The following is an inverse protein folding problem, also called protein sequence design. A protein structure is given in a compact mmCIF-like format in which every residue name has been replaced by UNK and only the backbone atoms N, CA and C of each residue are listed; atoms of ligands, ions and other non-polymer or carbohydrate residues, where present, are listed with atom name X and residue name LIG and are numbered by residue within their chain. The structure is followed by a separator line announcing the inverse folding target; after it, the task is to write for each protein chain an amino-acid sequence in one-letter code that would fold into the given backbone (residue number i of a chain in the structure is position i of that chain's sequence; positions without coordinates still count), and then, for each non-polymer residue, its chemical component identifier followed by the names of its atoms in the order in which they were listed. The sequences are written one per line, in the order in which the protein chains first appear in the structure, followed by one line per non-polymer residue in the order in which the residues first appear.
data_IF_329916145450
#
_entry.id   IF_329916145450
#
_cell.length_a   1.000
_cell.length_b   1.000
_cell.length_c   1.000
_cell.angle_alpha   90.00
_cell.angle_beta   90.00
_cell.angle_gamma   90.00
#
_symmetry.space_group_name_H-M   'P 1'
#
loop_
_entity.id
_entity.type
_entity.pdbx_description
1 polymer ?
#
# COMPACT_ATOMS: atom_id res chain seq x y z
N UNK A 1 11.90 -5.66 1.85
CA UNK A 1 11.12 -5.92 3.71
C UNK A 1 10.42 -7.22 3.17
N UNK A 2 10.90 -7.88 4.28
CA UNK A 2 10.20 -9.60 3.89
C UNK A 2 8.71 -9.60 4.14
N UNK A 3 8.16 -10.36 3.26
CA UNK A 3 6.55 -10.66 2.78
C UNK A 3 6.22 -9.20 2.25
N UNK A 4 6.64 -8.23 1.85
CA UNK A 4 5.83 -6.75 1.60
C UNK A 4 6.19 -6.92 -0.31
N UNK A 5 5.28 -7.17 -1.11
CA UNK A 5 5.45 -6.91 -2.65
C UNK A 5 5.00 -5.58 -2.95
N UNK A 6 5.43 -4.95 -3.70
CA UNK A 6 4.74 -3.87 -4.31
C UNK A 6 5.09 -3.77 -6.12
N UNK A 7 3.92 -3.24 -6.53
CA UNK A 7 3.80 -2.66 -7.99
C UNK A 7 4.80 -1.92 -8.28
N UNK A 8 5.41 -2.39 -9.39
CA UNK A 8 6.46 -1.95 -10.11
C UNK A 8 6.27 -2.00 -11.30
N UNK A 9 5.86 -0.90 -12.18
CA UNK A 9 6.38 -1.27 -13.66
C UNK A 9 7.59 -1.47 -14.17
N UNK A 10 7.32 -1.76 -15.55
CA UNK A 10 8.53 -2.04 -16.36
C UNK A 10 9.51 -1.10 -16.68
N UNK A 11 8.59 0.15 -16.65
CA UNK A 11 9.64 1.38 -17.16
C UNK A 11 10.01 2.53 -16.48
N UNK A 12 9.71 2.08 -15.29
CA UNK A 12 9.56 3.43 -13.98
C UNK A 12 9.71 2.67 -12.63
N UNK A 13 10.58 3.71 -11.61
CA UNK A 13 10.72 3.18 -10.65
C UNK A 13 9.12 3.18 -10.03
N UNK A 14 8.92 1.93 -8.78
CA UNK A 14 7.65 1.41 -8.09
C UNK A 14 7.12 3.13 -7.54
N UNK A 15 5.46 3.45 -7.74
CA UNK A 15 5.01 4.60 -7.41
C UNK A 15 4.69 4.79 -6.40
N UNK A 16 4.74 3.55 -5.47
CA UNK A 16 4.39 3.30 -3.79
C UNK A 16 5.75 3.68 -3.50
N UNK A 17 6.62 3.66 -3.69
CA UNK A 17 8.05 3.39 -3.03
C UNK A 17 8.42 5.42 -3.07
N UNK A 18 8.15 5.71 -4.44
CA UNK A 18 8.28 6.83 -4.68
C UNK A 18 8.03 7.94 -3.69
N UNK A 19 6.49 7.58 -3.81
CA UNK A 19 5.60 8.86 -2.66
C UNK A 19 5.88 7.94 -1.13
N UNK A 20 6.27 7.03 -0.74
CA UNK A 20 6.72 7.10 0.82
C UNK A 20 8.25 8.17 0.76
N UNK A 21 8.93 7.94 -0.23
CA UNK A 21 10.59 8.07 -0.03
C UNK A 21 10.08 10.24 0.01
N UNK A 22 9.07 10.48 -0.10
CA UNK A 22 8.63 11.71 -0.85
C UNK A 22 8.49 12.41 0.45
N UNK A 23 7.46 11.52 1.82
CA UNK A 23 7.08 11.95 2.83
C UNK A 23 7.90 12.42 3.68
N UNK A 24 7.46 13.40 4.80
CA UNK A 24 8.24 13.60 5.46
C UNK A 24 8.96 12.52 6.22
N UNK A 25 10.25 12.87 7.00
CA UNK A 25 11.11 11.92 7.41
C UNK A 25 10.11 11.30 8.55
N UNK A 26 9.41 11.71 9.21
CA UNK A 26 8.31 11.52 10.93
C UNK A 26 7.52 10.65 10.49
N UNK A 27 6.75 10.76 9.35
CA UNK A 27 5.55 10.40 8.56
C UNK A 27 5.95 9.27 7.71
N UNK A 28 6.94 9.28 7.56
CA UNK A 28 7.22 8.52 6.26
C UNK A 28 8.45 7.29 7.31
N UNK A 29 8.98 7.21 8.20
CA UNK A 29 9.30 6.28 9.35
C UNK A 29 8.20 5.63 9.85
N UNK A 30 6.98 6.30 10.60
CA UNK A 30 5.82 5.84 11.18
C UNK A 30 5.23 5.07 9.88
N UNK A 31 4.98 5.21 8.81
CA UNK A 31 4.71 4.64 7.78
C UNK A 31 5.18 3.10 7.56
N UNK A 32 6.63 3.36 7.33
CA UNK A 32 7.45 2.08 7.22
C UNK A 32 7.51 0.98 8.83
N UNK A 33 7.25 1.39 9.66
CA UNK A 33 6.92 0.46 11.20
C UNK A 33 5.97 0.10 10.34
N UNK A 34 4.90 0.16 10.36
CA UNK A 34 3.39 -0.22 10.19
C UNK A 34 4.08 -1.30 9.43
N UNK A 35 4.36 -0.80 7.82
CA UNK A 35 4.35 -1.60 6.70
C UNK A 35 5.29 -3.13 7.04
N UNK A 36 6.16 -3.20 7.82
CA UNK A 36 7.28 -4.43 8.43
C UNK A 36 6.14 -4.85 9.48
N UNK A 37 5.47 -4.61 9.87
CA UNK A 37 5.07 -5.37 11.15
C UNK A 37 3.19 -6.11 9.96
N UNK A 38 2.86 -5.72 9.02
CA UNK A 38 1.85 -6.00 8.59
C UNK A 38 1.91 -7.61 8.23
N UNK A 39 2.73 -8.20 7.58
CA UNK A 39 2.59 -9.61 7.29
C UNK A 39 2.11 -10.48 8.68
N UNK A 40 2.60 -9.96 9.78
CA UNK A 40 2.16 -10.49 10.45
C UNK A 40 1.50 -9.98 11.19
N UNK A 41 0.56 -9.27 11.01
CA UNK A 41 -0.54 -9.27 11.98
C UNK A 41 -1.61 -9.77 11.39
N UNK A 42 -2.83 -10.40 12.19
CA UNK A 42 -3.70 -11.41 11.87
C UNK A 42 -4.61 -10.34 11.59
N UNK A 43 -5.73 -10.74 10.34
CA UNK A 43 -6.81 -10.47 9.27
C UNK A 43 -7.64 -9.47 10.95
N UNK A 44 -7.91 -10.07 11.79
CA UNK A 44 -8.74 -9.18 12.88
C UNK A 44 -8.23 -8.05 13.30
N UNK A 45 -6.65 -7.84 12.80
CA UNK A 45 -6.33 -7.06 14.15
C UNK A 45 -6.41 -5.31 12.71
N UNK A 46 -6.37 -6.18 11.27
CA UNK A 46 -7.04 -4.98 10.42
C UNK A 46 -8.40 -4.08 10.51
N UNK A 47 -8.14 -3.78 11.25
CA UNK A 47 -9.34 -2.45 11.54
C UNK A 47 -9.11 -1.21 11.88
N UNK A 48 -9.74 -0.33 12.10
CA UNK A 48 -10.29 1.16 11.94
C UNK A 48 -9.31 1.24 13.71
N UNK A 49 -8.39 2.49 13.72
CA UNK A 49 -8.35 3.29 13.30
C UNK A 49 -7.31 3.16 12.13
N UNK A 50 -6.32 2.41 12.25
CA UNK A 50 -5.36 2.27 11.11
C UNK A 50 -5.58 1.57 10.07
N UNK A 51 -6.60 0.48 9.94
CA UNK A 51 -6.84 0.07 8.78
C UNK A 51 -8.50 -0.27 8.52
N UNK A 52 -8.34 -0.01 7.16
CA UNK A 52 -9.95 -0.67 6.84
C UNK A 52 -10.00 -1.63 5.74
N UNK A 53 -10.88 -2.46 5.52
CA UNK A 53 -11.21 -3.42 4.38
C UNK A 53 -12.67 -2.79 4.13
N UNK A 54 -12.77 -3.05 2.86
CA UNK A 54 -13.78 -2.40 2.07
C UNK A 54 -14.94 -3.46 1.64
N UNK A 55 -16.31 -2.72 2.12
CA UNK A 55 -17.36 -3.65 2.29
C UNK A 55 -17.76 -4.31 0.92
N UNK A 56 -17.57 -3.10 -0.28
CA UNK A 56 -18.45 -3.32 -1.61
C UNK A 56 -17.88 -4.26 -2.36
N UNK A 57 -18.49 -5.43 -3.03
CA UNK A 57 -17.87 -6.54 -3.76
C UNK A 57 -16.54 -6.22 -4.67
N UNK A 58 -16.37 -5.23 -5.15
CA UNK A 58 -16.05 -4.39 -6.52
C UNK A 58 -14.39 -4.27 -5.66
N UNK A 59 -14.43 -3.92 -4.82
CA UNK A 59 -13.12 -3.71 -3.60
C UNK A 59 -12.73 -4.73 -2.01
N UNK A 60 -13.37 -5.45 -2.17
CA UNK A 60 -13.83 -6.63 -1.05
C UNK A 60 -11.77 -7.68 -1.25
N UNK A 61 -11.10 -7.58 -2.02
CA UNK A 61 -9.75 -8.02 -1.77
C UNK A 61 -9.15 -6.86 -1.36
N UNK A 62 -9.32 -5.53 -1.27
CA UNK A 62 -8.14 -4.55 -1.24
C UNK A 62 -8.57 -3.81 1.14
N UNK A 63 -7.24 -3.31 1.09
CA UNK A 63 -7.42 -3.18 2.07
C UNK A 63 -6.32 -1.64 2.29
N UNK A 64 -6.82 -0.62 3.16
CA UNK A 64 -6.13 1.21 3.37
C UNK A 64 -5.42 0.72 4.66
N UNK A 65 -4.32 0.76 4.84
CA UNK A 65 -3.02 1.50 5.74
C UNK A 65 -3.32 2.77 5.86
N UNK A 66 -3.67 3.08 7.25
CA UNK A 66 -4.24 5.07 6.87
C UNK A 66 -2.92 5.40 8.40
N UNK A 67 -2.02 6.30 7.98
CA UNK A 67 -1.15 7.24 8.36
C UNK A 67 -1.40 8.72 8.63
N UNK A 68 -1.16 9.25 9.86
CA UNK A 68 -1.87 10.82 9.81
C UNK A 68 0.14 11.32 10.29
N UNK A 69 -0.23 12.56 9.99
CA UNK A 69 0.82 13.64 10.21
C UNK A 69 0.50 15.07 9.94
N UNK A 70 1.01 15.60 8.98
CA UNK A 70 0.81 17.16 8.58
C UNK A 70 -0.36 16.66 7.31
N UNK A 71 -0.29 15.44 6.90
CA UNK A 71 -1.40 15.20 5.98
C UNK A 71 -1.83 13.52 6.30
N UNK A 72 -3.17 13.36 5.69
CA UNK A 72 -3.49 11.87 5.63
C UNK A 72 -2.98 11.14 4.48
N UNK A 73 -1.73 10.13 4.89
CA UNK A 73 -1.59 9.46 3.92
C UNK A 73 -2.50 7.83 4.02
N UNK A 74 -2.86 7.44 3.05
CA UNK A 74 -3.13 6.08 2.91
C UNK A 74 -2.54 5.52 1.41
N UNK A 75 -2.66 3.99 2.07
CA UNK A 75 -1.72 3.01 1.14
C UNK A 75 -2.47 2.03 1.18
N UNK A 76 -3.00 1.73 -0.03
CA UNK A 76 -4.11 0.31 -0.77
C UNK A 76 -3.37 -0.79 -1.02
N UNK A 77 -3.41 -1.87 -0.22
CA UNK A 77 -2.99 -3.14 -0.15
C UNK A 77 -3.86 -4.21 -0.83
N UNK A 78 -3.43 -5.11 -0.79
CA UNK A 78 -4.25 -6.65 -0.96
C UNK A 78 -3.07 -7.98 -0.31
N UNK A 79 -4.08 -8.55 0.22
CA UNK A 79 -3.34 -9.80 1.00
C UNK A 79 -3.36 -11.13 -0.34
N UNK A 80 -2.03 -11.42 -1.02
CA UNK A 80 -1.90 -12.64 -1.85
C UNK A 80 -2.14 -13.89 -1.31
N UNK A 81 -2.64 -14.98 -2.08
CA UNK A 81 -2.63 -16.13 -1.34
C UNK A 81 -2.02 -16.82 -0.91
N UNK A 82 -0.79 -16.36 -1.29
CA UNK A 82 0.43 -16.72 -0.09
C UNK A 82 0.91 -16.41 1.33
N UNK A 83 0.12 -15.29 1.74
CA UNK A 83 -0.08 -14.13 2.67
C UNK A 83 0.51 -13.26 2.47
N UNK A 84 1.76 -12.99 1.46
CA UNK A 84 2.40 -11.45 1.62
C UNK A 84 1.59 -10.35 1.21
N UNK A 85 2.02 -9.24 1.17
CA UNK A 85 1.35 -8.14 1.24
C UNK A 85 1.70 -8.01 -0.31
N UNK A 86 1.14 -6.89 -0.86
CA UNK A 86 0.88 -6.34 -2.02
C UNK A 86 0.76 -4.81 -2.04
N UNK A 87 1.71 -3.93 -2.13
CA UNK A 87 0.91 -2.94 -1.87
C UNK A 87 0.92 -2.57 -3.28
N UNK A 88 -0.49 -1.53 -3.84
CA UNK A 88 -0.99 -1.05 -4.96
C UNK A 88 -0.77 -0.03 -5.10
N UNK A 89 -1.44 1.23 -4.17
CA UNK A 89 -1.40 2.43 -4.40
C UNK A 89 -1.62 3.24 -3.70
N UNK A 90 -0.84 4.72 -3.51
CA UNK A 90 -0.94 5.48 -2.11
C UNK A 90 -1.18 6.87 -2.52
N UNK A 91 -1.69 7.47 -1.84
CA UNK A 91 -2.49 8.90 -1.91
C UNK A 91 -2.41 9.79 -0.45
N UNK A 92 -2.38 10.69 -0.49
CA UNK A 92 -2.74 11.68 0.49
C UNK A 92 -4.20 12.49 0.18
N UNK A 93 -5.08 11.66 1.48
CA UNK A 93 -7.04 12.16 1.26
C UNK A 93 -7.01 13.81 1.78
N UNK A 94 -7.66 14.30 1.04
CA UNK A 94 -8.25 15.31 1.06
C UNK A 94 -9.63 15.69 0.94
N UNK A 95 -10.19 14.36 0.51
CA UNK A 95 -11.60 14.61 0.30
C UNK A 95 -12.19 13.08 -0.24
N UNK A 96 -13.43 13.02 0.26
CA UNK A 96 -13.95 11.44 -0.06
C UNK A 96 -13.82 11.35 -1.29
N UNK A 97 -13.71 11.92 -2.48
CA UNK A 97 -13.58 11.24 -3.66
C UNK A 97 -12.29 10.88 -4.30
N UNK A 98 -11.37 10.81 -3.24
CA UNK A 98 -9.71 10.58 -3.41
C UNK A 98 -10.01 9.23 -3.37
N UNK A 99 -10.54 8.28 -2.41
CA UNK A 99 -10.55 7.48 -1.91
C UNK A 99 -10.84 6.66 -2.61
N UNK A 100 -12.35 6.79 -3.42
CA UNK A 100 -13.00 6.58 -4.89
C UNK A 100 -12.28 5.92 -6.11
N UNK A 101 -11.53 7.32 -6.22
CA UNK A 101 -10.16 7.18 -7.39
C UNK A 101 -9.41 6.49 -7.40
N UNK A 102 -8.52 6.43 -5.96
CA UNK A 102 -7.69 5.63 -5.59
C UNK A 102 -7.48 4.42 -5.39
N UNK A 103 -9.34 3.70 -4.91
CA UNK A 103 -9.28 2.13 -5.25
C UNK A 103 -9.21 1.77 -6.82
N UNK A 104 -10.31 2.42 -7.52
CA UNK A 104 -10.30 1.87 -8.81
C UNK A 104 -8.78 2.04 -9.65
N UNK A 105 -8.03 2.94 -9.46
CA UNK A 105 -6.36 2.81 -9.43
C UNK A 105 -5.53 1.16 -9.20
N UNK A 106 -6.66 1.20 -8.09
CA UNK A 106 -5.90 -0.35 -7.28
C UNK A 106 -6.61 -1.38 -8.12
N UNK A 107 -7.59 -1.21 -8.11
CA UNK A 107 -8.35 -2.43 -8.96
C UNK A 107 -7.68 -2.40 -10.27
N UNK A 108 -7.20 -1.52 -10.99
CA UNK A 108 -6.35 -1.97 -12.27
C UNK A 108 -5.18 -2.38 -12.54
N UNK A 109 -4.39 -1.57 -11.03
CA UNK A 109 -3.55 -2.24 -10.79
C UNK A 109 -3.23 -3.70 -10.38
N UNK A 110 -4.04 -4.23 -9.70
CA UNK A 110 -4.45 -5.53 -9.13
C UNK A 110 -4.34 -6.48 -10.28
N UNK A 111 -5.15 -6.08 -11.39
CA UNK A 111 -5.62 -6.89 -12.22
C UNK A 111 -4.32 -7.12 -13.67
N UNK A 112 -3.43 -5.82 -13.38
CA UNK A 112 -2.03 -6.11 -13.91
C UNK A 112 -1.71 -6.68 -14.04
N UNK A 113 -0.92 -6.59 -12.39
CA UNK A 113 -0.01 -7.83 -11.38
C UNK A 113 -0.83 -9.16 -11.86
N UNK A 114 -1.54 -9.32 -11.65
CA UNK A 114 -2.28 -11.01 -11.97
C UNK A 114 -2.58 -11.20 -13.64
N UNK A 115 -2.16 -10.94 -14.10
CA UNK A 115 -1.99 -10.67 -15.25
C UNK A 115 -0.71 -10.71 -15.66
N UNK A 116 0.26 -9.79 -15.07
CA UNK A 116 1.49 -9.85 -15.29
C UNK A 116 2.36 -9.72 -13.75
N UNK A 117 2.23 -11.32 -13.31
CA UNK A 117 3.11 -11.32 -12.06
C UNK A 117 4.69 -10.62 -11.94
N UNK A 118 5.29 -10.42 -13.10
CA UNK A 118 6.31 -9.69 -12.90
C UNK A 118 6.48 -8.62 -12.29
N UNK A 119 5.50 -7.78 -12.69
CA UNK A 119 5.30 -6.46 -12.16
C UNK A 119 4.93 -6.11 -10.78
N UNK A 120 5.38 -6.98 -9.68
CA UNK A 120 5.06 -7.47 -8.58
C UNK A 120 6.33 -7.80 -7.69
N UNK A 121 7.20 -7.11 -6.87
CA UNK A 121 8.61 -7.35 -6.55
C UNK A 121 8.77 -6.82 -5.27
N UNK A 122 9.66 -7.38 -4.43
CA UNK A 122 9.48 -7.20 -3.24
C UNK A 122 9.93 -5.85 -3.12
N UNK A 123 9.44 -4.75 -1.82
CA UNK A 123 9.73 -3.88 -1.53
C UNK A 123 11.10 -3.48 -0.74
N UNK A 124 11.67 -2.89 -1.36
CA UNK A 124 13.39 -2.43 -0.66
C UNK A 124 13.34 -0.93 -0.15
N UNK A 125 13.53 -1.29 0.75
CA UNK A 125 13.44 0.66 1.79
C UNK A 125 14.32 1.21 1.12
N UNK A 126 14.84 2.07 0.97
CA UNK A 126 15.96 3.47 1.13
C UNK A 126 16.56 3.41 1.87
N UNK A 127 17.74 3.22 2.60
CA UNK A 127 18.59 3.43 3.71
C UNK A 127 18.81 5.15 3.46
N UNK A 128 18.64 5.25 4.55
CA UNK A 128 19.57 6.66 4.46
C UNK A 128 20.51 6.46 4.94
N UNK A 129 21.62 7.65 4.65
CA UNK A 129 23.02 8.45 5.44
C UNK A 129 23.99 6.99 4.67
N UNK A 130 23.65 5.72 3.56
CA UNK A 130 24.45 5.36 2.79
C UNK A 130 24.47 5.78 1.62
#
# INVERSE_FOLDING_TARGET
MKGVNIYKPLDRAAPVARFIDGLDPKLRDKLIHWLIELPNTPKASLKEPHFKHFALERYRDLYELRARGKVLVRVIFTIRPNGEILLLHAFIKRQSRDTMQALEQAVSIMTQVRDHPELATEYTVKEEGT
#
